data_IF_810164144767
#
_entry.id   IF_810164144767
#
_cell.length_a   1.000
_cell.length_b   1.000
_cell.length_c   1.000
_cell.angle_alpha   90.00
_cell.angle_beta   90.00
_cell.angle_gamma   90.00
#
_symmetry.space_group_name_H-M   'P 1'
#
loop_
_entity.id
_entity.type
_entity.pdbx_description
1 polymer ?
#
# COMPACT_ATOMS: atom_id res chain seq x y z
N UNK A 1 30.01 -4.30 11.99
CA UNK A 1 28.99 -3.89 10.45
C UNK A 1 28.13 -2.74 11.03
N UNK A 2 28.22 -1.97 9.66
CA UNK A 2 27.34 -0.60 9.81
C UNK A 2 26.26 -1.06 9.91
N UNK A 3 25.20 -0.46 10.72
CA UNK A 3 23.54 -1.07 10.43
C UNK A 3 23.44 0.27 10.13
N UNK A 4 22.36 -0.01 8.25
CA UNK A 4 21.96 1.16 7.59
C UNK A 4 20.61 1.40 8.01
N UNK A 5 20.10 2.77 7.92
CA UNK A 5 19.21 2.99 8.20
C UNK A 5 18.59 3.53 7.22
N UNK A 6 17.28 4.00 6.95
CA UNK A 6 16.54 4.04 6.07
C UNK A 6 16.86 5.65 5.26
N UNK A 7 17.74 5.90 5.71
CA UNK A 7 18.30 7.11 4.73
C UNK A 7 19.46 6.47 3.55
N UNK A 8 19.91 5.57 4.11
CA UNK A 8 21.02 4.75 3.39
C UNK A 8 20.69 3.89 2.38
N UNK A 9 19.08 3.62 2.17
CA UNK A 9 18.35 2.67 0.85
C UNK A 9 18.17 3.34 0.13
N UNK A 10 18.43 3.29 -1.29
CA UNK A 10 17.85 3.61 -3.08
C UNK A 10 16.66 3.45 -2.93
N UNK A 11 16.16 2.50 -2.61
CA UNK A 11 14.65 1.98 -3.17
C UNK A 11 13.98 1.07 -1.49
N UNK A 12 13.08 1.51 -1.42
CA UNK A 12 11.90 0.97 -0.64
C UNK A 12 10.84 0.60 -1.13
N UNK A 13 10.18 -0.97 -0.71
CA UNK A 13 9.44 -1.22 -1.31
C UNK A 13 8.33 -1.95 -0.33
N UNK A 14 7.01 -1.52 0.02
CA UNK A 14 6.09 -1.76 1.76
C UNK A 14 5.08 -2.32 0.44
N UNK A 15 4.77 -3.82 0.49
CA UNK A 15 3.96 -4.76 0.19
C UNK A 15 2.65 -4.89 1.57
N UNK A 16 1.15 -4.93 1.03
CA UNK A 16 0.56 -5.11 2.29
C UNK A 16 -1.13 -3.94 1.56
N UNK A 17 -1.81 -4.03 2.22
CA UNK A 17 -2.89 -3.43 2.22
C UNK A 17 -3.84 -2.43 2.48
N UNK A 18 -4.94 -1.66 2.85
CA UNK A 18 -5.81 -1.24 3.09
C UNK A 18 -4.93 0.14 4.37
N UNK A 19 -5.47 0.26 5.44
CA UNK A 19 -4.91 1.17 6.14
C UNK A 19 -3.77 1.14 6.75
N UNK A 20 -3.52 -0.04 7.28
CA UNK A 20 -2.23 -0.53 7.42
C UNK A 20 -0.91 -0.04 6.96
N UNK A 21 -1.38 -0.27 5.61
CA UNK A 21 -0.05 0.23 4.14
C UNK A 21 -0.21 1.71 4.13
N UNK A 22 -1.45 2.32 4.23
CA UNK A 22 -1.71 3.53 4.31
C UNK A 22 -1.00 4.27 5.37
N UNK A 23 -0.88 3.65 6.42
CA UNK A 23 0.35 4.28 7.85
C UNK A 23 1.29 4.29 7.78
N UNK A 24 1.84 2.72 6.82
CA UNK A 24 3.47 2.53 7.23
C UNK A 24 3.99 3.26 5.71
N UNK A 25 3.46 3.58 4.49
CA UNK A 25 3.66 4.48 3.72
C UNK A 25 3.46 6.07 4.16
N UNK A 26 2.70 6.82 5.15
CA UNK A 26 2.76 8.08 5.90
C UNK A 26 3.98 8.09 6.72
N UNK A 27 4.11 7.00 7.44
CA UNK A 27 5.16 7.64 7.98
C UNK A 27 6.71 7.40 7.46
N UNK A 28 6.92 6.76 6.59
CA UNK A 28 7.66 6.93 5.16
C UNK A 28 8.12 7.39 4.44
N UNK A 29 7.09 8.65 4.16
CA UNK A 29 6.77 9.97 3.40
C UNK A 29 8.13 10.34 2.78
N UNK A 30 9.26 10.73 4.47
CA UNK A 30 10.13 11.24 3.70
C UNK A 30 11.28 10.81 3.05
N UNK A 31 11.02 9.05 2.52
CA UNK A 31 11.37 8.56 1.43
C UNK A 31 11.26 8.78 0.17
N UNK A 32 10.12 9.80 -0.34
CA UNK A 32 9.78 10.82 -1.39
C UNK A 32 9.73 9.39 -2.48
N UNK A 33 10.14 9.58 -3.63
CA UNK A 33 10.23 9.07 -4.57
C UNK A 33 11.02 7.74 -4.33
N UNK A 34 11.56 7.55 -3.48
CA UNK A 34 11.96 5.82 -3.45
C UNK A 34 11.51 4.59 -2.52
N UNK A 35 10.40 5.81 -2.23
CA UNK A 35 8.89 4.61 -1.38
C UNK A 35 8.53 4.49 -2.44
N UNK A 36 7.89 2.78 -2.79
CA UNK A 36 6.54 2.63 -4.01
C UNK A 36 6.34 1.47 -2.99
N UNK A 37 4.44 1.61 -2.94
CA UNK A 37 3.78 0.62 -2.54
C UNK A 37 3.21 -0.30 -3.17
N UNK A 38 3.16 -1.76 -3.07
CA UNK A 38 1.95 -2.52 -3.77
C UNK A 38 1.36 -3.37 -2.99
N UNK A 39 -0.33 -2.90 -3.57
CA UNK A 39 -1.47 -3.36 -2.49
C UNK A 39 -1.68 -4.60 -3.17
N UNK A 40 -2.73 -5.17 -2.38
CA UNK A 40 -2.91 -6.77 -2.34
C UNK A 40 -4.23 -6.42 -2.64
N UNK A 41 -5.24 -7.13 -3.74
CA UNK A 41 -6.41 -6.41 -4.34
C UNK A 41 -7.57 -7.64 -4.34
N UNK A 42 -6.88 -8.47 -3.34
CA UNK A 42 -7.71 -10.13 -3.01
C UNK A 42 -9.21 -9.53 -1.76
N UNK A 43 -9.31 -8.36 -2.04
CA UNK A 43 -10.61 -8.21 -0.87
C UNK A 43 -11.59 -8.63 -1.69
N UNK A 44 -12.28 -9.37 -1.19
CA UNK A 44 -13.99 -9.11 -1.20
C UNK A 44 -14.51 -8.90 -0.24
N UNK A 45 -14.56 -8.62 0.69
CA UNK A 45 -15.70 -7.71 1.33
C UNK A 45 -15.85 -6.86 1.53
N UNK A 46 -16.94 -6.00 2.47
CA UNK A 46 -17.50 -4.59 2.29
C UNK A 46 -17.46 -4.09 0.83
N UNK A 47 -17.96 -2.80 0.86
CA UNK A 47 -18.45 -2.01 -0.16
C UNK A 47 -17.94 -2.56 -1.58
N UNK A 48 -16.35 -3.10 -1.44
CA UNK A 48 -15.67 -3.57 -2.63
C UNK A 48 -15.87 -4.80 -3.03
N UNK A 49 -16.34 -5.52 -2.63
CA UNK A 49 -16.96 -6.89 -1.96
C UNK A 49 -18.37 -6.68 -3.24
N UNK A 50 -19.43 -5.71 -2.60
CA UNK A 50 -20.58 -5.41 -3.46
C UNK A 50 -20.59 -5.36 -4.95
N UNK A 51 -19.14 -4.31 -5.05
CA UNK A 51 -19.02 -3.67 -6.35
C UNK A 51 -18.24 -4.79 -7.19
N UNK A 52 -16.89 -5.66 -6.86
CA UNK A 52 -16.60 -6.90 -7.40
C UNK A 52 -17.43 -8.07 -7.91
N UNK A 53 -18.79 -7.73 -7.43
CA UNK A 53 -19.82 -9.42 -7.88
C UNK A 53 -20.99 -8.65 -8.61
N UNK A 54 -21.22 -7.06 -8.62
CA UNK A 54 -22.27 -6.45 -9.63
C UNK A 54 -21.45 -6.31 -11.15
N UNK A 55 -20.52 -6.16 -10.99
CA UNK A 55 -19.31 -4.75 -12.38
C UNK A 55 -17.93 -5.90 -12.27
N UNK A 56 -17.78 -6.68 -11.85
CA UNK A 56 -16.24 -6.97 -11.63
C UNK A 56 -14.83 -6.53 -11.36
N UNK A 57 -13.96 -6.74 -11.74
CA UNK A 57 -12.73 -5.97 -11.62
C UNK A 57 -11.66 -5.92 -10.47
N UNK A 58 -10.79 -5.20 -9.78
CA UNK A 58 -10.15 -5.14 -8.69
C UNK A 58 -10.35 -4.75 -7.60
N UNK A 59 -10.13 -4.89 -6.35
CA UNK A 59 -10.69 -4.12 -5.16
C UNK A 59 -10.31 -2.87 -5.36
N UNK A 60 -10.58 -1.70 -5.93
CA UNK A 60 -10.73 -0.62 -5.84
C UNK A 60 -10.54 0.40 -4.26
N UNK A 61 -11.08 0.10 -3.19
CA UNK A 61 -11.99 0.77 -2.02
C UNK A 61 -9.62 0.67 -1.09
N UNK A 62 -9.45 -0.63 -1.41
CA UNK A 62 -7.93 -1.00 -0.92
C UNK A 62 -6.84 0.10 -1.44
N UNK A 63 -6.83 0.79 -2.81
CA UNK A 63 -6.00 1.54 -3.21
C UNK A 63 -6.52 2.99 -2.42
N UNK A 64 -7.47 3.80 -2.69
CA UNK A 64 -7.72 4.83 -2.12
C UNK A 64 -7.52 5.27 -0.56
N UNK A 65 -7.09 3.77 0.07
CA UNK A 65 -6.87 4.45 1.38
C UNK A 65 -5.05 4.47 1.55
N UNK A 66 -3.82 4.72 0.00
CA UNK A 66 -2.73 5.41 0.23
C UNK A 66 -2.88 7.07 0.10
N UNK A 67 -2.11 6.96 0.78
CA UNK A 67 -1.04 8.68 0.56
C UNK A 67 -1.53 9.57 -0.60
#
# INVERSE_FOLDING_TARGET
MRNRTFADLDRVVALGGGHGLGRVMSSLSSLGSRLTGIVTTTDNGGSTGRIRRSEGGIAWGRYAQLP
#
